data_IF_567511011430
#
_entry.id   IF_567511011430
#
_cell.length_a   1.000
_cell.length_b   1.000
_cell.length_c   1.000
_cell.angle_alpha   90.00
_cell.angle_beta   90.00
_cell.angle_gamma   90.00
#
_symmetry.space_group_name_H-M   'P 1'
#
loop_
_entity.id
_entity.type
_entity.pdbx_description
1 polymer ?
#
# COMPACT_ATOMS: atom_id res chain seq x y z
N UNK A 1 -23.49 2.00 20.94
CA UNK A 1 -22.65 1.03 20.12
C UNK A 1 -22.60 1.66 18.88
N UNK A 2 -22.77 2.52 18.22
CA UNK A 2 -23.03 3.14 16.73
C UNK A 2 -21.61 4.23 16.39
N UNK A 3 -21.79 4.61 17.61
CA UNK A 3 -20.60 5.27 17.64
C UNK A 3 -19.17 5.21 17.43
N UNK A 4 -18.73 4.11 17.48
CA UNK A 4 -17.52 3.40 17.13
C UNK A 4 -17.16 3.00 15.60
N UNK A 5 -18.23 2.25 15.36
CA UNK A 5 -18.02 2.44 13.37
C UNK A 5 -18.23 3.79 12.86
N UNK A 6 -19.27 4.75 13.31
CA UNK A 6 -19.32 6.11 13.20
C UNK A 6 -17.71 6.67 12.59
N UNK A 7 -17.22 6.91 14.22
CA UNK A 7 -15.82 7.17 14.09
C UNK A 7 -14.52 6.77 13.49
N UNK A 8 -14.61 5.55 13.84
CA UNK A 8 -13.62 4.90 13.02
C UNK A 8 -13.92 4.34 11.31
N UNK A 9 -14.79 4.14 10.83
CA UNK A 9 -14.95 3.92 9.17
C UNK A 9 -15.81 5.14 8.52
N UNK A 10 -16.94 5.59 9.05
CA UNK A 10 -17.73 6.50 8.26
C UNK A 10 -16.86 7.65 8.08
N UNK A 11 -16.21 8.18 9.19
CA UNK A 11 -15.36 9.44 9.04
C UNK A 11 -14.50 9.46 8.18
N UNK A 12 -13.17 8.52 8.14
CA UNK A 12 -12.36 8.15 6.95
C UNK A 12 -12.94 8.38 5.53
N UNK A 13 -14.34 7.56 5.34
CA UNK A 13 -14.66 6.98 4.32
C UNK A 13 -15.53 8.44 3.65
N UNK A 14 -16.08 9.25 4.56
CA UNK A 14 -16.63 10.67 3.78
C UNK A 14 -15.27 11.67 3.68
N UNK A 15 -14.12 11.64 4.47
CA UNK A 15 -13.24 12.27 4.41
C UNK A 15 -12.31 11.82 3.22
N UNK A 16 -12.70 10.59 2.96
CA UNK A 16 -11.67 10.86 1.62
C UNK A 16 -12.56 11.22 0.12
N UNK A 17 -13.90 11.55 0.12
CA UNK A 17 -14.50 12.14 -0.64
C UNK A 17 -14.14 13.89 -0.56
N UNK A 18 -14.44 13.65 0.68
CA UNK A 18 -14.15 15.65 1.06
C UNK A 18 -12.46 15.89 -0.06
N UNK A 19 -11.25 14.79 0.64
CA UNK A 19 -10.30 15.13 -0.08
C UNK A 19 -10.27 15.20 -1.72
N UNK A 20 -10.85 14.16 -1.87
CA UNK A 20 -10.84 14.36 -3.61
C UNK A 20 -11.83 15.27 -3.87
N UNK A 21 -12.79 16.13 -3.45
CA UNK A 21 -13.30 17.09 -3.55
C UNK A 21 -12.28 18.68 -3.76
N UNK A 22 -11.76 18.78 -2.54
CA UNK A 22 -10.61 19.71 -2.18
C UNK A 22 -9.51 19.64 -3.45
N UNK A 23 -9.17 18.12 -3.50
CA UNK A 23 -7.92 18.51 -4.84
C UNK A 23 -8.66 18.67 -6.03
N UNK A 24 -9.70 18.48 -6.21
CA UNK A 24 -10.80 19.17 -7.39
C UNK A 24 -10.77 19.95 -7.71
N UNK A 25 -11.11 21.19 -6.48
CA UNK A 25 -11.06 22.33 -6.18
C UNK A 25 -9.82 23.12 -6.34
N UNK A 26 -8.95 22.30 -5.84
CA UNK A 26 -7.41 23.16 -5.57
C UNK A 26 -6.77 22.24 -6.66
N UNK A 27 -6.94 22.25 -7.40
CA UNK A 27 -5.94 21.56 -8.35
C UNK A 27 -4.42 21.91 -8.72
N UNK A 28 -3.50 21.53 -7.78
CA UNK A 28 -2.35 21.50 -7.70
C UNK A 28 -1.46 21.37 -9.43
N UNK A 29 -1.11 22.07 -10.04
CA UNK A 29 -0.46 22.00 -10.91
C UNK A 29 1.15 21.26 -11.02
N UNK A 30 1.25 20.14 -10.73
CA UNK A 30 2.19 19.25 -11.06
C UNK A 30 3.18 19.65 -12.53
N UNK A 31 4.43 20.71 -12.14
CA UNK A 31 5.28 20.94 -12.99
C UNK A 31 6.63 19.70 -13.34
N UNK A 32 6.45 19.72 -14.34
CA UNK A 32 7.65 19.16 -14.65
C UNK A 32 9.14 19.47 -14.54
N UNK A 33 9.99 19.40 -13.77
CA UNK A 33 11.38 19.56 -13.19
C UNK A 33 12.06 20.21 -14.53
N UNK A 34 12.93 21.03 -14.53
CA UNK A 34 13.69 21.60 -15.48
C UNK A 34 15.19 20.90 -16.28
N UNK A 35 15.05 19.70 -14.96
CA UNK A 35 16.34 18.20 -15.03
C UNK A 35 15.66 17.33 -14.54
N UNK A 36 15.32 16.63 -14.99
CA UNK A 36 14.77 15.05 -14.06
C UNK A 36 16.02 14.42 -13.78
N UNK A 37 15.73 14.07 -12.17
CA UNK A 37 16.79 13.88 -10.97
C UNK A 37 17.11 12.46 -11.50
N UNK A 38 18.28 11.81 -11.08
CA UNK A 38 18.68 10.39 -11.00
C UNK A 38 17.77 9.88 -9.68
N UNK A 39 17.46 8.55 -10.19
CA UNK A 39 16.59 7.88 -9.08
C UNK A 39 17.33 6.62 -8.83
N UNK A 40 17.38 5.91 -7.82
CA UNK A 40 18.28 4.31 -7.49
C UNK A 40 16.61 3.76 -6.99
N UNK A 41 16.44 2.72 -8.15
CA UNK A 41 15.46 1.54 -7.78
C UNK A 41 15.94 0.37 -7.39
N UNK A 42 15.15 0.21 -6.25
CA UNK A 42 15.93 -0.89 -5.94
C UNK A 42 14.71 -2.03 -5.83
N UNK A 43 15.69 -2.80 -6.06
CA UNK A 43 14.62 -4.43 -6.37
C UNK A 43 15.16 -5.83 -5.24
N UNK A 44 14.87 -6.33 -4.11
CA UNK A 44 14.82 -7.54 -3.40
C UNK A 44 14.58 -8.03 -4.11
N UNK A 45 15.41 -9.46 -4.45
CA UNK A 45 14.99 -10.78 -5.37
C UNK A 45 15.37 -11.99 -4.06
N UNK A 46 14.10 -12.55 -3.91
CA UNK A 46 14.12 -13.98 -3.16
C UNK A 46 13.23 -15.01 -4.22
N UNK A 47 13.66 -16.05 -5.02
CA UNK A 47 12.96 -16.80 -6.11
C UNK A 47 11.93 -16.29 -6.70
N UNK A 48 12.66 -15.35 -7.77
CA UNK A 48 11.57 -14.22 -8.33
C UNK A 48 11.68 -14.66 -10.30
N UNK A 49 12.41 -15.92 -10.07
CA UNK A 49 12.41 -16.66 -11.79
C UNK A 49 11.50 -15.73 -12.61
N UNK A 50 10.26 -16.38 -12.33
CA UNK A 50 8.65 -16.04 -13.14
C UNK A 50 8.79 -14.70 -13.42
N UNK A 51 8.65 -13.85 -12.06
CA UNK A 51 8.46 -12.56 -12.11
C UNK A 51 9.25 -11.36 -12.70
N UNK A 52 10.63 -12.00 -12.24
CA UNK A 52 11.78 -10.75 -12.52
C UNK A 52 11.98 -10.06 -14.11
N UNK A 53 11.58 -10.56 -15.24
CA UNK A 53 11.46 -10.21 -16.79
C UNK A 53 10.80 -9.62 -16.96
N UNK A 54 9.24 -9.44 -16.44
CA UNK A 54 8.25 -8.85 -16.58
C UNK A 54 8.06 -7.62 -15.36
N UNK A 55 8.74 -7.74 -14.35
CA UNK A 55 9.04 -6.30 -13.55
C UNK A 55 10.61 -5.48 -14.09
N UNK A 56 10.89 -6.21 -14.75
CA UNK A 56 12.48 -5.41 -15.12
C UNK A 56 11.76 -4.53 -16.74
N UNK A 57 10.78 -5.14 -17.43
CA UNK A 57 9.58 -4.63 -18.71
C UNK A 57 9.46 -3.70 -18.37
N UNK A 58 8.29 -3.97 -17.01
CA UNK A 58 7.33 -2.75 -17.01
C UNK A 58 8.16 -1.19 -16.68
N UNK A 59 9.87 -1.47 -15.91
CA UNK A 59 10.55 -0.17 -15.55
C UNK A 59 10.71 0.47 -16.98
N UNK A 60 11.53 -0.58 -18.12
CA UNK A 60 11.65 -0.11 -19.74
C UNK A 60 10.36 0.43 -20.34
N UNK A 61 9.26 -0.10 -20.06
CA UNK A 61 8.19 1.01 -20.45
C UNK A 61 7.88 2.00 -19.97
N UNK A 62 8.84 2.52 -18.75
CA UNK A 62 8.29 3.27 -18.10
C UNK A 62 8.91 4.94 -18.88
N UNK A 63 7.78 5.97 -18.82
CA UNK A 63 8.40 7.20 -19.43
C UNK A 63 9.34 8.18 -18.88
N UNK A 64 10.19 7.41 -17.99
CA UNK A 64 11.16 8.15 -16.64
C UNK A 64 12.38 7.70 -18.07
N UNK A 65 13.21 8.47 -17.90
CA UNK A 65 13.76 8.62 -18.66
C UNK A 65 15.13 7.37 -18.35
N UNK A 66 15.20 6.28 -18.94
CA UNK A 66 16.31 5.35 -18.65
C UNK A 66 18.16 5.42 -18.30
N UNK A 67 18.42 6.54 -18.69
CA UNK A 67 19.92 7.37 -18.07
C UNK A 67 19.72 7.84 -17.25
N UNK A 68 18.33 8.24 -16.33
CA UNK A 68 18.01 8.76 -14.75
C UNK A 68 17.60 7.17 -14.12
N UNK A 69 18.02 6.46 -14.44
CA UNK A 69 17.29 5.19 -13.69
C UNK A 69 18.59 4.15 -13.75
N UNK A 70 18.92 3.76 -12.22
CA UNK A 70 19.79 3.04 -11.61
C UNK A 70 19.15 2.06 -10.94
N UNK A 71 19.04 1.09 -11.48
CA UNK A 71 18.60 -0.33 -10.66
C UNK A 71 19.02 -1.08 -10.12
N UNK A 72 18.71 -1.73 -8.42
CA UNK A 72 19.79 -2.39 -7.64
C UNK A 72 18.59 -3.86 -7.67
N UNK A 73 19.21 -5.03 -8.32
CA UNK A 73 18.78 -5.95 -8.26
C UNK A 73 19.23 -6.87 -6.92
N UNK A 74 18.99 -7.15 -5.50
CA UNK A 74 19.72 -7.31 -4.68
C UNK A 74 19.02 -8.82 -4.60
N UNK A 75 20.14 -9.80 -4.38
CA UNK A 75 19.87 -11.34 -4.44
C UNK A 75 20.16 -11.57 -2.62
N UNK A 76 18.61 -12.16 -2.29
CA UNK A 76 18.67 -12.39 -0.93
C UNK A 76 18.32 -13.70 -0.17
N UNK A 77 19.51 -14.47 -0.85
CA UNK A 77 19.44 -16.15 -0.80
C UNK A 77 18.85 -16.67 -1.91
N UNK A 78 17.67 -16.51 -2.38
CA UNK A 78 17.23 -16.92 -3.53
C UNK A 78 17.72 -17.94 -4.22
N UNK A 79 17.16 -19.42 -4.12
CA UNK A 79 17.82 -20.52 -4.88
C UNK A 79 17.48 -21.02 -6.30
N UNK A 80 16.82 -19.76 -6.75
CA UNK A 80 16.09 -20.54 -8.16
C UNK A 80 17.15 -19.50 -9.57
N UNK A 81 16.66 -19.50 -10.68
CA UNK A 81 17.46 -19.19 -11.49
C UNK A 81 17.41 -17.71 -11.68
N UNK A 82 16.84 -16.41 -11.02
CA UNK A 82 16.95 -15.59 -11.26
C UNK A 82 17.78 -14.40 -11.34
N UNK A 83 19.28 -15.02 -10.84
CA UNK A 83 20.72 -14.47 -11.98
C UNK A 83 20.55 -14.61 -13.23
N UNK A 84 20.09 -16.13 -13.77
CA UNK A 84 20.09 -16.39 -15.04
C UNK A 84 19.05 -15.10 -15.70
N UNK A 85 18.07 -14.64 -15.40
CA UNK A 85 16.91 -14.17 -15.95
C UNK A 85 17.44 -13.10 -15.85
N UNK A 86 18.27 -12.22 -14.99
CA UNK A 86 18.96 -10.68 -15.01
C UNK A 86 19.64 -10.82 -16.03
N UNK A 87 20.77 -11.64 -16.32
CA UNK A 87 21.72 -11.76 -16.87
C UNK A 87 21.05 -11.75 -18.67
N UNK A 88 20.02 -12.14 -18.90
CA UNK A 88 19.18 -11.94 -20.03
C UNK A 88 18.84 -10.45 -20.29
N UNK A 89 18.20 -9.96 -19.10
CA UNK A 89 17.34 -8.65 -18.98
C UNK A 89 18.59 -7.72 -19.26
N UNK A 90 19.80 -8.11 -19.01
CA UNK A 90 21.09 -6.85 -18.83
C UNK A 90 21.06 -7.41 -20.90
N UNK A 91 21.07 -7.90 -21.23
CA UNK A 91 21.31 -8.43 -22.79
C UNK A 91 19.79 -7.42 -23.68
N UNK A 92 18.66 -7.70 -22.90
CA UNK A 92 17.51 -7.28 -23.80
C UNK A 92 17.15 -6.11 -23.46
N UNK A 93 17.64 -5.27 -22.65
CA UNK A 93 17.60 -3.89 -22.03
C UNK A 93 18.83 -3.34 -22.14
N UNK A 94 19.46 -2.89 -22.77
CA UNK A 94 20.87 -2.09 -22.52
C UNK A 94 20.87 -0.71 -22.40
N UNK A 95 19.84 -0.18 -22.57
CA UNK A 95 19.33 1.26 -21.99
C UNK A 95 19.18 1.23 -20.52
N UNK A 96 19.28 0.41 -20.13
CA UNK A 96 18.99 0.10 -18.36
C UNK A 96 20.17 0.28 -17.77
N UNK A 97 20.68 0.80 -16.86
CA UNK A 97 21.54 0.60 -16.00
C UNK A 97 21.38 -0.21 -14.47
N UNK A 98 21.58 -1.44 -14.48
CA UNK A 98 21.35 -2.77 -14.11
C UNK A 98 22.55 -3.07 -13.09
N UNK A 99 22.40 -3.26 -11.75
CA UNK A 99 23.59 -4.03 -10.77
C UNK A 99 23.24 -5.00 -10.20
N UNK A 100 23.73 -6.07 -9.68
CA UNK A 100 23.38 -7.43 -9.32
C UNK A 100 23.99 -7.66 -8.07
N UNK A 101 23.50 -7.21 -6.71
CA UNK A 101 23.98 -7.00 -5.57
C UNK A 101 23.83 -8.78 -4.77
N UNK A 102 24.56 -9.37 -3.66
CA UNK A 102 23.69 -10.34 -3.22
C UNK A 102 24.28 -10.09 -1.63
N UNK A 103 23.35 -10.23 -0.89
CA UNK A 103 22.92 -9.56 0.00
C UNK A 103 22.82 -11.21 1.26
N UNK A 104 23.16 -11.16 2.83
CA UNK A 104 22.61 -11.93 3.48
C UNK A 104 21.24 -12.04 3.35
N UNK A 105 20.56 -13.32 3.54
CA UNK A 105 19.56 -13.48 4.12
C UNK A 105 18.04 -12.41 4.94
N UNK A 106 17.44 -11.88 4.58
CA UNK A 106 16.96 -10.71 5.32
C UNK A 106 16.36 -9.76 4.30
N UNK A 107 15.16 -9.93 3.72
CA UNK A 107 14.68 -8.27 2.89
C UNK A 107 15.72 -7.04 3.53
N UNK A 108 14.89 -6.94 4.66
CA UNK A 108 16.10 -5.56 5.66
C UNK A 108 17.50 -5.26 4.89
N UNK A 109 18.03 -6.63 5.14
CA UNK A 109 19.80 -6.74 4.86
C UNK A 109 19.75 -6.37 3.40
N UNK A 110 18.96 -6.74 2.20
CA UNK A 110 19.04 -6.26 0.65
C UNK A 110 18.52 -4.69 0.76
N UNK A 111 17.82 -4.52 1.44
CA UNK A 111 17.52 -3.09 1.36
C UNK A 111 18.38 -2.09 1.52
N UNK A 112 19.35 -2.61 2.96
CA UNK A 112 20.03 -1.43 3.33
C UNK A 112 21.21 -1.52 2.49
N UNK A 113 21.95 -2.91 2.02
CA UNK A 113 22.92 -3.43 0.82
C UNK A 113 22.90 -1.82 -0.10
N UNK A 114 21.85 -2.06 -0.88
CA UNK A 114 21.39 -1.59 -1.87
C UNK A 114 21.45 -0.28 -1.49
N UNK A 115 20.54 0.34 -0.81
CA UNK A 115 20.85 2.29 0.06
C UNK A 115 21.85 2.69 0.13
N UNK A 116 23.05 1.77 0.64
CA UNK A 116 24.39 2.19 0.56
C UNK A 116 25.20 2.28 -0.64
N UNK A 117 24.85 1.68 -1.69
CA UNK A 117 25.27 1.43 -2.67
C UNK A 117 24.53 2.80 -4.21
N UNK A 118 23.49 2.90 -3.44
CA UNK A 118 22.45 3.99 -3.91
C UNK A 118 22.92 5.75 -4.30
N UNK A 119 23.03 5.62 -5.63
CA UNK A 119 23.71 7.48 -5.95
C UNK A 119 22.58 8.83 -6.17
N UNK A 120 20.83 7.83 -6.38
CA UNK A 120 19.97 8.96 -6.67
C UNK A 120 19.92 9.79 -5.79
N UNK A 121 19.14 10.99 -6.77
CA UNK A 121 18.70 11.60 -5.90
C UNK A 121 17.28 11.18 -4.31
N UNK A 122 16.42 10.27 -5.14
CA UNK A 122 15.28 9.25 -4.73
C UNK A 122 15.59 8.31 -4.45
N UNK A 123 15.48 7.46 -3.65
CA UNK A 123 15.26 5.97 -3.68
C UNK A 123 13.69 5.51 -3.31
N UNK A 124 13.77 4.46 -4.44
CA UNK A 124 12.58 3.97 -4.95
C UNK A 124 12.62 2.36 -4.55
N UNK A 125 11.83 2.05 -4.13
CA UNK A 125 11.63 0.32 -3.22
C UNK A 125 10.21 -0.63 -4.25
N UNK A 126 10.60 -1.13 -4.76
CA UNK A 126 9.86 -2.21 -5.85
C UNK A 126 9.55 -3.50 -5.32
N UNK A 127 9.53 -4.65 -5.21
CA UNK A 127 9.14 -5.98 -4.94
C UNK A 127 9.02 -6.48 -6.79
N UNK A 128 9.51 -7.28 -6.68
CA UNK A 128 10.14 -7.91 -7.87
C UNK A 128 8.96 -9.29 -8.54
N UNK A 129 7.92 -8.90 -8.10
CA UNK A 129 6.40 -9.82 -8.42
C UNK A 129 5.28 -8.91 -8.96
N UNK A 130 5.73 -7.45 -9.14
CA UNK A 130 4.70 -6.66 -9.22
C UNK A 130 5.21 -5.98 -10.81
N UNK A 131 4.40 -4.99 -10.82
CA UNK A 131 4.46 -4.15 -12.57
C UNK A 131 4.41 -2.93 -11.96
N UNK A 132 5.25 -1.82 -12.91
CA UNK A 132 4.98 -0.65 -12.43
C UNK A 132 4.20 -0.12 -14.15
N UNK A 133 3.20 0.75 -13.18
CA UNK A 133 2.16 1.26 -14.27
C UNK A 133 3.26 2.70 -14.95
N UNK A 134 3.01 2.28 -16.63
CA UNK A 134 4.03 3.76 -17.33
C UNK A 134 4.20 4.65 -16.62
N UNK A 135 3.43 5.57 -16.13
CA UNK A 135 3.71 6.90 -15.32
C UNK A 135 3.92 7.07 -13.82
N UNK A 136 4.54 5.96 -13.66
CA UNK A 136 4.36 5.82 -12.03
C UNK A 136 5.63 5.94 -11.66
N UNK A 137 6.86 6.18 -12.21
CA UNK A 137 8.56 6.64 -11.62
C UNK A 137 8.52 7.90 -12.23
N UNK A 138 7.77 8.81 -13.06
CA UNK A 138 7.94 10.40 -13.66
C UNK A 138 6.93 11.16 -12.18
N UNK A 139 5.25 10.50 -11.91
CA UNK A 139 4.16 10.85 -10.90
C UNK A 139 5.23 10.98 -10.02
N UNK A 140 6.17 9.60 -9.07
CA UNK A 140 6.55 9.57 -7.74
C UNK A 140 7.88 10.79 -7.88
N UNK A 141 8.65 11.39 -8.96
CA UNK A 141 10.01 12.05 -8.72
C UNK A 141 9.13 13.80 -8.73
N UNK A 142 8.23 14.03 -9.79
CA UNK A 142 7.59 14.87 -9.87
C UNK A 142 6.26 15.49 -8.58
N UNK A 143 5.70 14.66 -7.94
CA UNK A 143 5.70 14.66 -6.44
C UNK A 143 6.58 15.26 -5.81
N UNK A 144 7.80 15.08 -5.90
CA UNK A 144 9.14 15.19 -4.82
C UNK A 144 9.75 16.04 -5.02
N UNK A 145 9.59 16.75 -6.94
CA UNK A 145 10.13 18.04 -6.53
C UNK A 145 9.08 19.17 -6.81
N UNK A 146 8.00 19.13 -6.96
CA UNK A 146 6.86 20.12 -6.27
C UNK A 146 6.46 20.69 -5.00
N UNK A 147 6.80 19.09 -3.70
CA UNK A 147 6.55 19.30 -3.15
C UNK A 147 7.43 19.14 -2.15
N UNK A 148 8.68 20.13 -1.36
CA UNK A 148 9.32 20.03 -0.76
C UNK A 148 9.19 19.29 0.93
N UNK A 149 7.89 19.71 1.33
CA UNK A 149 7.41 19.05 2.70
C UNK A 149 7.75 17.66 2.33
N UNK A 150 7.29 16.62 1.81
CA UNK A 150 7.45 15.42 1.43
C UNK A 150 8.57 15.02 1.34
N UNK A 151 9.09 13.93 2.25
CA UNK A 151 10.38 13.09 2.29
C UNK A 151 10.07 11.64 2.14
N UNK A 152 9.44 11.82 2.17
CA UNK A 152 8.81 9.81 1.81
C UNK A 152 7.51 9.69 0.99
N UNK A 153 6.94 8.85 0.52
CA UNK A 153 5.49 8.77 -0.31
C UNK A 153 5.68 7.14 -0.24
N UNK A 154 3.95 6.97 -0.33
CA UNK A 154 4.20 5.45 -1.04
C UNK A 154 3.00 5.75 -2.16
N UNK A 155 3.45 4.52 -3.31
CA UNK A 155 2.48 4.26 -4.34
C UNK A 155 1.39 3.87 -4.39
N UNK A 156 0.11 3.58 -4.91
CA UNK A 156 -0.89 2.93 -4.82
C UNK A 156 -0.12 1.21 -5.13
N UNK A 157 -0.97 0.64 -5.08
CA UNK A 157 -1.15 -1.21 -4.79
C UNK A 157 -2.27 -1.56 -5.27
N UNK A 158 -2.33 -1.76 -6.70
CA UNK A 158 -3.60 -2.45 -7.06
C UNK A 158 -3.28 -4.06 -7.43
N UNK A 159 -4.23 -5.22 -7.52
CA UNK A 159 -4.25 -6.18 -8.29
C UNK A 159 -4.02 -6.25 -9.90
N UNK A 160 -3.44 -6.78 -10.45
CA UNK A 160 -3.56 -6.97 -12.19
C UNK A 160 -5.04 -6.76 -12.56
N UNK A 161 -5.33 -6.03 -13.26
CA UNK A 161 -7.01 -6.22 -13.74
C UNK A 161 -7.35 -7.65 -14.63
N UNK A 162 -6.48 -7.43 -15.90
CA UNK A 162 -6.41 -8.48 -16.31
C UNK A 162 -6.26 -9.82 -15.81
N UNK A 163 -5.12 -10.23 -14.78
CA UNK A 163 -5.18 -12.03 -14.05
C UNK A 163 -6.60 -11.80 -13.04
N UNK A 164 -6.94 -10.66 -12.69
CA UNK A 164 -8.48 -10.65 -11.74
C UNK A 164 -9.31 -11.10 -12.98
N UNK A 165 -9.26 -10.90 -14.32
CA UNK A 165 -10.35 -11.97 -14.84
C UNK A 165 -10.18 -12.73 -16.28
N UNK A 166 -8.78 -13.10 -16.31
CA UNK A 166 -8.60 -14.59 -16.28
C UNK A 166 -9.07 -15.49 -15.46
N UNK A 167 -9.29 -15.17 -14.69
CA UNK A 167 -9.40 -17.05 -13.82
C UNK A 167 -11.16 -17.60 -14.31
N UNK A 168 -10.61 -18.58 -14.77
CA UNK A 168 -11.87 -19.30 -15.62
C UNK A 168 -12.76 -19.70 -13.69
N UNK A 169 -12.80 -20.28 -12.86
CA UNK A 169 -13.67 -20.51 -11.86
C UNK A 169 -14.12 -18.78 -11.29
N UNK A 170 -16.34 -19.34 -11.00
CA UNK A 170 -16.54 -18.14 -10.78
C UNK A 170 -16.33 -17.41 -9.19
N UNK A 171 -16.38 -18.17 -7.76
CA UNK A 171 -16.01 -18.12 -6.82
C UNK A 171 -14.13 -17.78 -6.23
N UNK A 172 -13.60 -17.92 -7.08
CA UNK A 172 -11.78 -17.61 -6.90
C UNK A 172 -12.01 -15.77 -7.55
N UNK A 173 -12.63 -16.01 -8.45
CA UNK A 173 -13.25 -15.20 -9.63
C UNK A 173 -13.63 -13.77 -8.69
N UNK A 174 -14.69 -14.05 -7.90
CA UNK A 174 -15.48 -12.96 -7.06
C UNK A 174 -14.55 -12.42 -6.12
N UNK A 175 -13.72 -13.34 -5.32
CA UNK A 175 -12.81 -13.22 -4.24
C UNK A 175 -11.31 -12.10 -4.51
N UNK A 176 -11.47 -12.45 -6.03
CA UNK A 176 -10.04 -11.59 -6.53
C UNK A 176 -10.55 -10.25 -7.30
N UNK A 177 -11.62 -10.18 -7.40
CA UNK A 177 -12.33 -8.86 -7.26
C UNK A 177 -12.72 -8.27 -5.82
N UNK A 178 -13.19 -9.43 -4.86
CA UNK A 178 -13.19 -8.38 -3.87
C UNK A 178 -11.65 -7.97 -3.23
N UNK A 179 -10.83 -8.41 -3.51
CA UNK A 179 -9.38 -8.16 -2.78
C UNK A 179 -9.25 -6.59 -3.82
N UNK A 180 -9.40 -6.68 -5.25
CA UNK A 180 -8.95 -5.71 -6.42
C UNK A 180 -9.74 -4.85 -6.04
N UNK A 181 -11.26 -4.71 -5.27
CA UNK A 181 -11.87 -3.38 -4.65
C UNK A 181 -11.36 -2.94 -2.93
N UNK A 182 -11.05 -3.73 -2.33
CA UNK A 182 -10.40 -3.72 -1.31
C UNK A 182 -9.30 -2.59 -1.46
N UNK A 183 -7.92 -3.44 -2.15
CA UNK A 183 -6.66 -2.75 -2.09
C UNK A 183 -6.99 -1.49 -3.18
N UNK A 184 -7.72 -1.10 -3.72
CA UNK A 184 -8.37 0.53 -4.50
C UNK A 184 -9.06 0.90 -3.30
N UNK A 185 -9.58 1.03 -2.47
CA UNK A 185 -10.22 1.59 -1.36
C UNK A 185 -9.05 1.59 -0.26
N UNK A 186 -8.39 0.71 0.19
CA UNK A 186 -7.56 0.47 1.18
C UNK A 186 -6.01 1.82 0.69
N UNK A 187 -5.57 1.30 -0.66
CA UNK A 187 -4.44 1.52 -0.72
C UNK A 187 -4.63 3.08 -1.74
N UNK A 188 -5.65 3.26 -2.45
CA UNK A 188 -5.98 4.51 -2.84
C UNK A 188 -6.36 5.92 -2.05
N UNK A 189 -7.90 5.65 -1.91
CA UNK A 189 -8.94 6.54 -1.02
C UNK A 189 -8.48 6.38 0.34
N UNK A 190 -8.35 5.62 0.93
CA UNK A 190 -8.13 5.65 2.17
C UNK A 190 -6.92 6.31 2.64
N UNK A 191 -5.72 5.31 1.65
CA UNK A 191 -4.49 6.34 2.20
C UNK A 191 -4.08 7.94 1.85
N UNK A 192 -5.30 8.06 0.77
CA UNK A 192 -5.40 10.20 0.61
C UNK A 192 -5.56 10.74 1.70
N UNK A 193 -7.02 9.92 2.58
CA UNK A 193 -7.29 10.53 3.58
C UNK A 193 -6.39 10.78 4.57
N UNK A 194 -5.70 9.23 4.90
CA UNK A 194 -4.68 8.88 5.94
C UNK A 194 -3.65 10.41 5.71
N UNK A 195 -3.09 10.64 4.47
CA UNK A 195 -1.75 11.78 4.08
C UNK A 195 -2.25 12.98 4.11
N UNK A 196 -3.39 13.51 4.13
CA UNK A 196 -4.09 14.55 4.20
C UNK A 196 -4.39 14.97 5.59
N UNK A 197 -4.54 13.84 6.60
CA UNK A 197 -4.30 14.39 8.34
C UNK A 197 -2.97 13.89 8.79
N UNK A 198 -2.08 13.68 8.09
CA UNK A 198 -0.39 12.77 8.03
C UNK A 198 -0.48 11.75 8.92
N UNK A 199 -1.25 11.19 8.83
CA UNK A 199 -1.90 9.84 9.18
C UNK A 199 -1.64 8.77 8.91
N UNK A 200 -1.26 8.57 7.63
CA UNK A 200 -0.50 7.65 7.17
C UNK A 200 0.49 6.48 7.80
N UNK A 201 -0.03 5.57 8.04
CA UNK A 201 0.55 4.17 9.08
C UNK A 201 1.55 3.64 8.44
N UNK A 202 1.57 2.93 7.31
CA UNK A 202 2.92 2.42 6.49
C UNK A 202 2.65 2.97 5.19
N UNK A 203 4.09 2.97 5.02
CA UNK A 203 4.73 2.80 3.29
C UNK A 203 4.44 1.98 2.79
N UNK A 204 3.73 1.46 1.35
CA UNK A 204 3.82 0.14 0.93
C UNK A 204 5.14 -0.26 0.83
N UNK A 205 5.66 -1.94 1.02
CA UNK A 205 6.74 -2.64 0.98
C UNK A 205 7.28 -3.18 -0.52
N UNK A 206 5.87 -3.26 -1.26
CA UNK A 206 6.10 -3.00 -2.64
C UNK A 206 6.07 -1.86 -3.12
N UNK A 207 6.09 -0.74 -2.91
CA UNK A 207 5.95 0.58 -3.73
C UNK A 207 6.27 1.50 -2.64
N UNK A 208 7.40 2.15 -2.63
CA UNK A 208 7.66 3.16 -1.66
C UNK A 208 8.73 4.09 -2.06
N UNK A 209 9.06 5.68 -1.68
CA UNK A 209 9.52 6.22 -2.12
C UNK A 209 10.35 7.31 -1.17
N UNK A 210 11.86 7.57 -0.94
CA UNK A 210 11.99 8.36 -0.11
C UNK A 210 13.34 9.40 -0.84
N UNK A 211 13.05 10.98 0.09
CA UNK A 211 14.64 11.70 0.06
C UNK A 211 16.44 10.96 -0.14
N UNK A 212 16.61 10.51 -0.35
CA UNK A 212 17.87 9.70 -0.11
C UNK A 212 18.56 10.56 1.22
N UNK A 213 19.10 12.02 1.16
CA UNK A 213 19.14 12.82 2.14
C UNK A 213 18.28 12.83 3.44
N UNK A 214 17.29 12.11 3.54
CA UNK A 214 16.11 11.72 4.66
C UNK A 214 16.68 10.34 5.04
N UNK A 215 16.70 9.05 4.27
CA UNK A 215 16.33 8.15 4.64
C UNK A 215 18.02 7.78 5.43
N UNK A 216 18.74 8.51 5.00
CA UNK A 216 20.06 8.00 5.50
C UNK A 216 20.37 8.62 6.82
N UNK A 217 19.37 9.62 7.48
CA UNK A 217 19.26 9.82 8.73
C UNK A 217 18.46 8.95 9.33
N UNK A 218 17.91 8.05 9.14
CA UNK A 218 17.44 6.98 9.97
C UNK A 218 18.33 6.02 10.44
N UNK A 219 17.55 5.17 11.07
CA UNK A 219 18.50 4.00 11.82
C UNK A 219 18.21 3.12 10.61
N UNK A 220 18.29 3.12 9.72
CA UNK A 220 18.09 2.08 8.54
C UNK A 220 16.56 1.24 8.78
N UNK A 221 16.21 -0.07 7.66
CA UNK A 221 15.92 -1.04 7.98
C UNK A 221 16.08 -2.21 8.90
N UNK A 222 15.65 -2.30 10.11
CA UNK A 222 15.77 -3.13 11.12
C UNK A 222 15.69 -4.65 10.80
N UNK A 223 16.69 -5.28 10.89
CA UNK A 223 16.69 -6.73 10.95
C UNK A 223 16.01 -7.77 11.62
N UNK A 224 15.30 -7.07 12.57
CA UNK A 224 14.88 -8.11 13.57
C UNK A 224 13.08 -7.68 13.57
N UNK A 225 12.82 -7.15 12.35
CA UNK A 225 11.21 -6.93 12.37
C UNK A 225 10.63 -7.99 11.50
N UNK A 226 9.08 -8.06 11.27
CA UNK A 226 8.78 -9.18 10.28
C UNK A 226 8.56 -7.92 9.33
N UNK A 227 8.01 -6.56 9.84
CA UNK A 227 6.87 -5.80 8.49
C UNK A 227 8.03 -4.47 8.76
N UNK A 228 9.15 -4.56 7.45
CA UNK A 228 10.33 -3.52 7.58
C UNK A 228 9.75 -2.14 7.09
N UNK A 229 8.51 -1.71 6.43
CA UNK A 229 8.00 -1.18 5.53
C UNK A 229 7.02 -0.36 7.01
N UNK A 230 6.73 -1.14 7.92
CA UNK A 230 5.72 -0.45 9.24
C UNK A 230 7.28 0.55 9.84
N UNK A 231 8.03 -0.53 9.85
CA UNK A 231 9.16 0.15 10.92
C UNK A 231 9.94 1.43 10.33
N UNK A 232 10.17 1.32 9.27
CA UNK A 232 11.24 2.15 8.74
C UNK A 232 9.78 3.70 8.52
N UNK A 233 8.45 3.34 8.18
CA UNK A 233 7.54 4.64 8.40
C UNK A 233 7.37 5.32 9.87
N UNK A 234 7.38 4.54 10.93
CA UNK A 234 7.47 5.11 12.28
C UNK A 234 8.95 5.73 12.28
N UNK A 235 9.99 5.14 11.73
CA UNK A 235 11.31 6.25 12.15
C UNK A 235 11.16 7.33 11.48
N UNK A 236 10.56 7.29 10.27
CA UNK A 236 10.25 8.81 9.23
C UNK A 236 9.19 9.80 10.75
N UNK A 237 8.29 9.31 11.00
CA UNK A 237 7.33 9.94 11.62
C UNK A 237 7.89 10.25 13.25
N UNK A 238 8.49 9.09 13.67
CA UNK A 238 8.58 9.51 15.23
C UNK A 238 9.74 10.09 15.62
N UNK A 239 10.71 9.39 14.93
CA UNK A 239 12.24 9.73 15.22
C UNK A 239 12.46 10.99 14.22
N UNK A 240 12.43 11.17 12.75
CA UNK A 240 12.53 12.18 12.10
C UNK A 240 11.66 13.09 12.05
N UNK A 241 10.57 12.76 12.65
CA UNK A 241 9.58 13.70 12.45
C UNK A 241 8.88 14.43 11.08
N UNK A 242 9.34 13.41 9.76
CA UNK A 242 8.73 13.85 8.74
C UNK A 242 7.50 13.55 8.07
N UNK A 243 6.98 14.63 6.80
CA UNK A 243 5.65 14.28 6.59
C UNK A 243 5.77 12.77 5.29
N UNK A 244 4.73 11.76 5.65
CA UNK A 244 4.35 10.62 4.59
C UNK A 244 3.51 10.88 4.09
N UNK A 245 3.75 11.18 2.72
CA UNK A 245 2.79 11.38 1.85
C UNK A 245 2.23 9.76 0.41
N UNK A 246 1.67 10.34 0.02
CA UNK A 246 1.00 10.03 -0.98
C UNK A 246 1.14 10.24 -2.13
N UNK A 247 1.70 9.19 -3.61
CA UNK A 247 1.35 9.82 -5.07
C UNK A 247 0.23 9.19 -5.80
N UNK A 248 -0.86 9.34 -5.40
CA UNK A 248 -2.10 9.10 -5.88
C UNK A 248 -2.19 8.26 -7.36
N UNK A 249 -1.17 8.78 -8.16
CA UNK A 249 -0.82 8.52 -9.64
C UNK A 249 0.18 8.15 -10.24
N UNK A 250 0.78 7.24 -9.02
CA UNK A 250 1.97 6.37 -9.07
C UNK A 250 1.27 4.90 -8.78
N UNK A 251 0.97 4.14 -9.81
CA UNK A 251 0.38 3.20 -9.03
C UNK A 251 1.63 1.93 -9.71
N UNK A 252 1.55 0.82 -8.92
CA UNK A 252 2.23 -0.60 -8.58
C UNK A 252 1.23 -1.96 -8.47
N UNK A 253 0.59 -2.37 -9.86
CA UNK A 253 -0.01 -3.58 -9.91
C UNK A 253 0.93 -5.06 -8.97
N UNK A 254 0.49 -5.66 -8.28
CA UNK A 254 0.40 -6.83 -7.58
C UNK A 254 -0.30 -8.30 -8.27
N UNK A 255 0.10 -9.46 -8.23
CA UNK A 255 -0.34 -10.45 -8.78
C UNK A 255 -1.60 -11.14 -7.43
N UNK A 256 -3.13 -11.22 -8.29
CA UNK A 256 -4.17 -11.11 -6.98
C UNK A 256 -3.72 -12.46 -6.91
N UNK A 257 -4.27 -12.98 -5.50
CA UNK A 257 -4.24 -14.10 -4.16
C UNK A 257 -4.65 -15.18 -5.23
N UNK A 258 -3.74 -16.17 -4.64
CA UNK A 258 -3.97 -17.68 -5.57
C UNK A 258 -5.65 -17.90 -4.88
N UNK A 259 -5.26 -18.08 -3.41
CA UNK A 259 -6.50 -18.77 -2.36
C UNK A 259 -6.43 -18.06 -1.19
N UNK A 260 -7.56 -18.55 -0.30
CA UNK A 260 -7.92 -18.19 0.75
C UNK A 260 -6.42 -18.31 1.98
N UNK A 261 -6.21 -19.32 2.09
CA UNK A 261 -4.79 -19.81 2.93
C UNK A 261 -3.83 -18.78 2.89
N UNK A 262 -3.21 -18.35 1.53
CA UNK A 262 -2.75 -17.30 1.07
C UNK A 262 -3.16 -16.05 1.89
N UNK A 263 -3.98 -15.85 1.57
CA UNK A 263 -4.88 -14.20 2.05
C UNK A 263 -4.40 -14.67 3.05
N UNK A 264 -5.03 -15.40 4.18
CA UNK A 264 -4.79 -15.78 6.00
C UNK A 264 -3.50 -14.94 6.02
N UNK A 265 -2.51 -16.14 5.74
CA UNK A 265 -1.14 -16.09 6.16
C UNK A 265 -0.40 -14.45 5.83
N UNK A 266 -0.66 -13.67 4.88
CA UNK A 266 -0.68 -12.42 4.12
C UNK A 266 -0.88 -11.24 5.50
N UNK A 267 -2.38 -11.69 5.67
CA UNK A 267 -2.93 -10.60 6.37
C UNK A 267 -2.35 -10.79 7.68
N UNK A 268 -2.27 -12.35 8.36
CA UNK A 268 -1.33 -12.79 9.62
C UNK A 268 -0.22 -12.23 10.07
N UNK A 269 0.29 -12.09 8.62
CA UNK A 269 2.08 -11.40 8.87
C UNK A 269 2.01 -9.74 8.87
N UNK A 270 1.16 -9.17 8.16
CA UNK A 270 0.92 -7.65 8.57
C UNK A 270 0.20 -7.28 9.70
N UNK A 271 -0.62 -8.17 10.80
CA UNK A 271 -1.16 -7.76 11.76
C UNK A 271 0.06 -7.90 13.14
N UNK A 272 0.81 -9.10 12.43
CA UNK A 272 2.10 -9.16 13.77
C UNK A 272 2.81 -8.30 13.87
N UNK A 273 3.55 -8.41 12.52
CA UNK A 273 4.49 -6.88 12.50
C UNK A 273 3.84 -5.52 12.56
N UNK A 274 2.57 -4.96 12.26
CA UNK A 274 2.03 -3.90 12.67
C UNK A 274 1.70 -3.28 14.30
N UNK A 275 1.91 -4.76 15.38
CA UNK A 275 1.48 -5.23 16.51
C UNK A 275 2.89 -4.89 17.33
N UNK A 276 3.70 -6.08 16.32
CA UNK A 276 5.58 -6.04 16.94
C UNK A 276 5.93 -4.54 16.64
N UNK A 277 5.66 -3.42 15.64
CA UNK A 277 6.52 -2.27 15.55
C UNK A 277 5.53 -1.44 16.60
N UNK A 278 4.37 -1.18 16.73
CA UNK A 278 4.05 -0.39 17.22
C UNK A 278 3.97 -0.63 18.66
N UNK A 279 4.89 -1.73 19.08
CA UNK A 279 4.99 -2.19 20.78
C UNK A 279 6.30 -1.16 21.02
N UNK A 280 7.42 -1.50 19.81
CA UNK A 280 8.57 -0.79 19.48
C UNK A 280 8.68 0.66 20.29
N UNK A 281 7.83 1.31 19.58
CA UNK A 281 7.87 3.16 19.07
C UNK A 281 6.44 3.24 20.22
N UNK A 282 5.36 2.92 20.53
CA UNK A 282 4.10 3.19 21.42
C UNK A 282 3.92 2.75 22.74
N UNK A 283 5.11 1.67 23.10
CA UNK A 283 4.60 1.45 24.19
C UNK A 283 4.08 2.04 25.76
N UNK A 284 4.65 3.27 25.26
CA UNK A 284 4.89 4.15 26.78
C UNK A 284 3.10 5.04 26.86
N UNK A 285 3.02 4.83 25.18
CA UNK A 285 1.62 5.67 24.61
C UNK A 285 0.45 4.49 24.57
N UNK A 286 0.25 3.72 24.71
CA UNK A 286 -0.54 2.57 24.39
C UNK A 286 -1.65 2.56 25.95
N UNK A 287 -2.19 3.77 26.08
CA UNK A 287 -2.80 3.91 26.78
C UNK A 287 -4.72 4.26 26.46
N UNK A 288 -5.74 3.82 27.08
CA UNK A 288 -7.07 4.09 26.37
C UNK A 288 -7.02 6.01 25.88
N UNK A 289 -6.83 6.66 27.15
CA UNK A 289 -6.77 7.84 27.08
C UNK A 289 -6.33 8.46 25.50
N UNK A 290 -5.14 7.67 25.24
CA UNK A 290 -4.41 8.25 23.93
C UNK A 290 -5.22 7.31 22.43
N UNK A 291 -6.14 6.41 22.54
CA UNK A 291 -6.72 6.41 21.58
C UNK A 291 -7.33 7.90 20.86
N UNK A 292 -7.94 8.62 21.43
CA UNK A 292 -8.65 9.95 21.47
C UNK A 292 -7.17 10.77 20.65
N UNK A 293 -6.39 10.93 21.41
CA UNK A 293 -5.45 11.89 21.03
C UNK A 293 -4.34 11.58 19.92
N UNK A 294 -3.87 10.43 20.15
CA UNK A 294 -2.44 10.26 19.30
C UNK A 294 -2.97 9.29 18.27
N UNK A 295 -2.62 9.90 16.60
CA UNK A 295 -3.12 9.09 15.80
C UNK A 295 -3.06 7.73 15.47
N UNK A 296 -1.55 7.24 15.45
CA UNK A 296 -0.99 6.34 15.58
C UNK A 296 -1.62 5.18 16.60
N UNK A 297 -1.86 5.30 17.61
CA UNK A 297 -2.70 4.55 18.55
C UNK A 297 -3.76 4.61 18.12
N UNK A 298 -4.53 5.20 17.75
CA UNK A 298 -5.86 4.92 16.86
C UNK A 298 -5.90 4.73 15.68
N UNK A 299 -4.65 4.95 14.96
CA UNK A 299 -4.79 3.82 13.46
C UNK A 299 -4.12 2.04 13.68
N UNK A 300 -3.56 2.06 14.61
CA UNK A 300 -3.20 0.79 15.11
C UNK A 300 -4.69 0.01 15.66
N UNK A 301 -5.43 0.27 16.87
CA UNK A 301 -6.62 -0.36 17.20
C UNK A 301 -7.40 -0.54 15.65
N UNK A 302 -7.78 0.62 14.94
CA UNK A 302 -8.40 0.78 13.73
C UNK A 302 -8.47 0.78 12.40
N UNK A 303 -6.93 0.36 11.75
CA UNK A 303 -6.84 -0.28 10.85
C UNK A 303 -7.69 -1.24 9.77
N UNK A 304 -8.64 -0.39 8.78
CA UNK A 304 -9.52 -1.06 8.57
C UNK A 304 -8.96 -2.74 7.63
N UNK A 305 -7.84 -2.60 7.38
CA UNK A 305 -6.87 -4.49 7.27
C UNK A 305 -7.24 -5.32 8.15
N UNK A 306 -8.29 -4.21 9.97
CA UNK A 306 -8.13 -5.60 10.71
C UNK A 306 -9.22 -5.47 10.93
N UNK A 307 -10.05 -6.65 10.63
CA UNK A 307 -11.31 -7.08 10.27
C UNK A 307 -11.79 -7.04 12.13
N UNK A 308 -10.71 -6.85 12.53
CA UNK A 308 -10.85 -6.43 14.28
C UNK A 308 -11.87 -5.94 15.04
N UNK A 309 -12.53 -4.90 14.64
CA UNK A 309 -13.57 -4.30 15.21
C UNK A 309 -14.89 -4.80 14.41
N UNK A 310 -14.81 -5.04 13.94
CA UNK A 310 -15.94 -5.85 12.82
C UNK A 310 -16.10 -7.58 13.43
N UNK A 311 -15.43 -7.97 14.19
CA UNK A 311 -15.35 -9.19 14.75
C UNK A 311 -15.91 -8.73 16.28
N UNK A 312 -15.52 -7.97 16.64
CA UNK A 312 -15.71 -7.42 18.14
C UNK A 312 -17.30 -7.42 18.09
N UNK A 313 -17.92 -6.51 16.91
CA UNK A 313 -19.11 -6.47 17.03
C UNK A 313 -20.03 -7.72 16.82
N UNK A 314 -19.63 -8.60 15.72
CA UNK A 314 -20.07 -9.62 15.47
C UNK A 314 -21.06 -10.55 17.10
N UNK A 315 -19.34 -10.53 17.45
CA UNK A 315 -19.24 -11.42 18.77
C UNK A 315 -19.89 -10.60 19.74
N UNK A 316 -20.45 -9.50 19.97
CA UNK A 316 -21.17 -8.50 20.90
C UNK A 316 -22.41 -8.99 20.58
N UNK A 317 -23.04 -9.37 19.16
CA UNK A 317 -24.28 -9.29 18.80
C UNK A 317 -24.46 -11.14 19.11
N UNK A 318 -23.44 -11.73 18.77
CA UNK A 318 -23.90 -13.08 19.70
C UNK A 318 -24.12 -13.24 20.88
N UNK A 319 -23.38 -12.36 21.97
CA UNK A 319 -23.28 -12.09 23.48
C UNK A 319 -24.90 -11.78 23.75
N UNK A 320 -25.53 -10.53 22.64
CA UNK A 320 -26.56 -10.08 22.96
C UNK A 320 -27.78 -11.38 23.18
N UNK A 321 -27.41 -12.58 22.08
CA UNK A 321 -28.44 -12.95 22.46
C UNK A 321 -28.53 -14.38 22.96
N UNK A 322 -26.86 -14.50 23.86
CA UNK A 322 -27.29 -14.89 24.68
C UNK A 322 -27.42 -14.56 26.44
N UNK A 323 -27.94 -13.07 26.04
CA UNK A 323 -28.76 -12.05 27.18
C UNK A 323 -30.08 -12.31 27.24
N UNK A 324 -30.69 -12.89 26.12
CA UNK A 324 -32.18 -12.98 26.36
C UNK A 324 -32.75 -11.89 25.75
N UNK A 325 -31.89 -11.39 24.56
CA UNK A 325 -32.26 -10.49 23.55
C UNK A 325 -33.05 -10.90 22.57
N UNK A 326 -34.24 -10.02 22.16
CA UNK A 326 -35.16 -10.91 21.55
C UNK A 326 -34.48 -10.68 20.09
N UNK A 327 -34.32 -11.96 19.13
CA UNK A 327 -33.86 -12.87 17.87
C UNK A 327 -34.16 -11.52 17.17
N UNK A 328 -35.43 -10.69 17.26
CA UNK A 328 -35.93 -9.99 15.94
C UNK A 328 -34.77 -8.37 16.35
N UNK A 329 -34.71 -7.92 17.64
CA UNK A 329 -33.97 -6.87 18.06
C UNK A 329 -32.17 -7.10 17.05
N UNK A 330 -31.39 -8.02 17.66
CA UNK A 330 -30.29 -8.84 17.39
C UNK A 330 -30.07 -8.74 15.74
N UNK A 331 -31.46 -9.31 15.24
CA UNK A 331 -31.44 -9.50 13.82
C UNK A 331 -31.59 -7.85 12.61
N UNK A 332 -32.26 -7.23 13.46
CA UNK A 332 -32.69 -5.34 13.28
C UNK A 332 -30.89 -4.43 13.05
N UNK A 333 -30.08 -5.12 14.29
CA UNK A 333 -29.21 -4.87 14.63
C UNK A 333 -27.99 -5.13 13.66
N UNK A 334 -28.13 -6.59 13.35
CA UNK A 334 -26.87 -6.95 12.35
C UNK A 334 -27.53 -6.68 10.70
N UNK A 335 -28.61 -6.76 10.49
CA UNK A 335 -28.75 -5.44 9.42
C UNK A 335 -28.42 -4.11 9.54
N UNK A 336 -28.92 -3.52 10.18
CA UNK A 336 -28.27 -2.27 10.29
C UNK A 336 -26.94 -1.94 10.15
N UNK A 337 -26.40 -2.66 10.86
CA UNK A 337 -24.54 -3.06 10.81
C UNK A 337 -24.63 -3.01 9.64
N UNK A 338 -24.80 -4.05 8.69
CA UNK A 338 -24.28 -4.92 7.27
C UNK A 338 -24.52 -3.64 6.22
N UNK A 339 -25.81 -2.65 6.45
CA UNK A 339 -26.26 -1.49 5.55
C UNK A 339 -24.89 -0.69 5.83
N UNK A 340 -25.01 -0.27 7.13
CA UNK A 340 -23.71 0.62 7.40
C UNK A 340 -22.17 0.25 6.83
N UNK A 341 -21.56 -0.40 7.00
CA UNK A 341 -20.65 -1.17 6.03
C UNK A 341 -20.77 -0.83 4.36
N UNK A 342 -21.89 -1.59 4.21
CA UNK A 342 -22.27 -1.37 2.71
C UNK A 342 -22.15 0.31 2.02
N UNK A 343 -22.78 1.17 3.09
CA UNK A 343 -22.68 2.41 2.92
C UNK A 343 -21.50 3.37 2.61
N UNK A 344 -20.47 2.78 3.60
CA UNK A 344 -19.00 2.97 4.26
C UNK A 344 -18.12 2.68 2.73
N UNK A 345 -18.42 1.47 1.87
CA UNK A 345 -17.79 1.05 1.46
C UNK A 345 -18.48 1.96 -0.03
N UNK A 346 -19.53 2.53 -0.33
CA UNK A 346 -19.90 3.37 -1.35
C UNK A 346 -19.09 4.48 -1.23
N UNK A 347 -18.95 5.14 0.02
CA UNK A 347 -17.92 6.35 -0.19
C UNK A 347 -16.74 6.18 -0.95
N UNK A 348 -16.05 5.27 -0.13
CA UNK A 348 -15.35 4.47 -0.72
C UNK A 348 -14.77 4.83 -2.18
N UNK A 349 -16.03 3.79 -2.86
CA UNK A 349 -16.19 3.54 -4.08
C UNK A 349 -16.51 4.74 -4.86
N UNK A 350 -17.17 5.68 -4.71
CA UNK A 350 -17.11 7.27 -5.46
C UNK A 350 -15.69 7.57 -5.56
N UNK A 351 -15.11 8.17 -4.23
CA UNK A 351 -13.74 8.22 -4.52
C UNK A 351 -12.71 8.28 -4.72
N UNK A 352 -12.44 6.42 -4.60
CA UNK A 352 -12.12 5.84 -6.09
C UNK A 352 -11.54 6.04 -7.39
N UNK A 353 -13.38 6.03 -7.73
CA UNK A 353 -13.86 6.41 -9.38
C UNK A 353 -13.28 7.68 -9.59
N UNK A 354 -13.44 8.67 -8.38
CA UNK A 354 -12.64 10.09 -8.62
C UNK A 354 -11.35 10.20 -8.59
N UNK A 355 -10.33 9.52 -7.97
CA UNK A 355 -8.50 9.46 -8.18
C UNK A 355 -8.71 8.61 -9.15
N UNK A 356 -9.03 7.61 -9.89
CA UNK A 356 -8.43 6.86 -11.01
C UNK A 356 -8.98 7.87 -12.23
N UNK A 357 -9.37 8.89 -12.32
CA UNK A 357 -9.41 9.63 -13.22
C UNK A 357 -8.80 9.64 -14.58
N UNK A 358 -7.41 9.75 -14.13
CA UNK A 358 -6.19 9.67 -15.15
C UNK A 358 -6.09 8.08 -15.66
N UNK A 359 -6.13 7.55 -15.09
CA UNK A 359 -6.33 5.94 -15.43
C UNK A 359 -7.89 5.20 -16.09
N UNK A 360 -8.04 5.66 -17.31
CA UNK A 360 -9.38 5.46 -17.74
C UNK A 360 -10.03 3.88 -18.00
N UNK A 361 -8.43 3.27 -18.53
CA UNK A 361 -9.02 1.65 -18.51
C UNK A 361 -9.10 0.98 -16.54
N UNK A 362 -8.86 1.76 -15.84
CA UNK A 362 -8.06 0.74 -14.12
C UNK A 362 -9.63 1.04 -14.11
N UNK A 363 -10.04 2.91 -14.07
CA UNK A 363 -11.45 3.33 -13.16
C UNK A 363 -12.22 2.35 -14.21
N UNK A 364 -12.80 2.60 -15.76
CA UNK A 364 -13.73 1.55 -15.96
C UNK A 364 -13.74 0.20 -15.74
N UNK A 365 -12.98 -0.51 -15.13
CA UNK A 365 -12.43 -1.76 -15.05
C UNK A 365 -13.39 -1.54 -13.37
N UNK A 366 -12.39 -1.28 -12.37
CA UNK A 366 -13.18 -0.48 -11.12
C UNK A 366 -14.83 -0.39 -10.83
N UNK A 367 -15.36 0.91 -11.55
CA UNK A 367 -16.55 1.01 -12.13
C UNK A 367 -17.45 -0.18 -12.57
N UNK A 368 -17.14 -0.88 -12.93
CA UNK A 368 -17.97 -2.55 -13.26
C UNK A 368 -17.84 -3.00 -12.42
N UNK A 369 -16.81 -2.89 -11.46
CA UNK A 369 -17.60 -4.06 -9.88
C UNK A 369 -17.95 -3.92 -9.00
N UNK A 370 -19.01 -2.54 -9.32
CA UNK A 370 -19.81 -1.68 -8.10
C UNK A 370 -20.81 -2.72 -7.34
N UNK A 371 -20.90 -3.96 -8.37
CA UNK A 371 -21.80 -5.00 -7.39
C UNK A 371 -21.34 -6.29 -6.62
N UNK A 372 -19.83 -5.81 -6.45
CA UNK A 372 -19.25 -6.56 -5.41
C UNK A 372 -19.54 -5.91 -4.06
N UNK A 373 -19.74 -4.74 -4.20
CA UNK A 373 -19.95 -3.67 -2.70
C UNK A 373 -20.59 -4.65 -1.61
N UNK A 374 -21.93 -4.80 -2.00
CA UNK A 374 -22.48 -5.77 -1.05
C UNK A 374 -21.86 -6.96 -0.63
N UNK A 375 -20.65 -7.33 -0.81
CA UNK A 375 -19.82 -8.55 -0.48
C UNK A 375 -18.75 -8.51 0.16
N UNK A 376 -17.98 -7.20 0.31
CA UNK A 376 -16.63 -6.65 1.20
C UNK A 376 -17.38 -6.59 2.55
N UNK A 377 -18.83 -6.94 3.39
CA UNK A 377 -18.59 -6.53 4.78
C UNK A 377 -18.62 -7.94 4.94
N UNK A 378 -19.21 -9.01 4.20
CA UNK A 378 -19.18 -10.25 4.94
C UNK A 378 -17.70 -11.14 4.36
#
# INVERSE_FOLDING_TARGET
WIIIPVMMEIVPSVGSVLVLLKKHLFKEKILKPAIDPEISLIIPIYNSMDTLEQCIQSIEDSDYPDSKIRIFLVNNQGQDNSFQVFCECQRKFPGLHMQWLNAKQGKSKALNLALFNSEGKYIIHIDSDGLLERSALRNMVYRFENDQSIECMTGVILTEPKQVQAYPLVFPRILRKMEFMEYAQAFLAGRNYSAEINAVYTLSGAFSAFRKSVVLKSQLYNTDTICEDTQITFQMKYLLKTKVGICEDAIFFVDPIEDLNKLYTQRQRWQRGSLEVSHLFLKNKLKIRNMFTNVGVRTLVYDHTFAFPRLIWYLALICLMCLNYSFAQVGYSTLFLYLLYVLIGFFYYISTVGFLKNFKEIRKYYAKQWYVLPLLPL
#
